data_IF_613092522987
#
_entry.id   IF_613092522987
#
_cell.length_a   1.000
_cell.length_b   1.000
_cell.length_c   1.000
_cell.angle_alpha   90.00
_cell.angle_beta   90.00
_cell.angle_gamma   90.00
#
_symmetry.space_group_name_H-M   'P 1'
#
loop_
_entity.id
_entity.type
_entity.pdbx_description
1 polymer ?
#
# COMPACT_ATOMS: atom_id res chain seq x y z
N UNK A 1 14.66 -9.17 -11.50
CA UNK A 1 14.55 -8.32 -9.90
C UNK A 1 13.49 -9.55 -9.42
N UNK A 2 13.37 -10.68 -8.59
CA UNK A 2 12.29 -11.18 -8.04
C UNK A 2 12.03 -10.94 -7.01
N UNK A 3 10.45 -11.04 -6.60
CA UNK A 3 9.81 -10.72 -5.11
C UNK A 3 10.35 -11.85 -4.42
N UNK A 4 10.48 -11.35 -3.20
CA UNK A 4 11.35 -12.38 -1.98
C UNK A 4 9.60 -11.47 -0.95
N UNK A 5 9.34 -13.10 -0.81
CA UNK A 5 7.87 -13.24 0.27
C UNK A 5 8.57 -14.50 1.36
N UNK A 6 8.75 -14.22 2.16
CA UNK A 6 9.20 -15.19 3.51
C UNK A 6 8.51 -14.68 4.83
N UNK A 7 7.81 -15.75 5.15
CA UNK A 7 7.15 -15.73 6.46
C UNK A 7 8.13 -16.56 7.22
N UNK A 8 7.90 -16.50 8.47
CA UNK A 8 9.36 -17.30 10.02
C UNK A 8 8.15 -17.66 10.75
N UNK A 9 7.89 -18.54 11.47
CA UNK A 9 7.44 -19.17 12.72
C UNK A 9 6.89 -18.58 13.12
N UNK A 10 7.04 -17.53 13.93
CA UNK A 10 6.13 -16.87 14.76
C UNK A 10 5.20 -15.57 13.83
N UNK A 11 5.26 -15.69 12.93
CA UNK A 11 4.35 -14.94 12.09
C UNK A 11 4.85 -13.70 11.67
N UNK A 12 5.85 -13.19 11.97
CA UNK A 12 7.07 -12.07 10.77
C UNK A 12 6.62 -12.72 9.63
N UNK A 13 6.05 -11.96 8.44
CA UNK A 13 6.46 -11.54 7.01
C UNK A 13 7.07 -10.81 6.60
N UNK A 14 8.05 -10.74 5.68
CA UNK A 14 8.80 -9.83 4.76
C UNK A 14 8.31 -10.16 3.25
N UNK A 15 7.88 -9.18 2.77
CA UNK A 15 8.06 -9.06 1.15
C UNK A 15 8.97 -7.81 0.79
N UNK A 16 9.77 -8.16 -0.70
CA UNK A 16 10.45 -7.19 -0.43
C UNK A 16 10.82 -7.68 -1.93
N UNK A 17 11.64 -6.27 -2.93
CA UNK A 17 11.78 -6.34 -4.15
C UNK A 17 13.45 -5.93 -3.99
N UNK A 18 14.36 -6.27 -4.13
CA UNK A 18 16.07 -6.05 -4.24
C UNK A 18 16.40 -5.57 -5.71
N UNK A 19 17.23 -4.99 -6.10
CA UNK A 19 17.97 -4.90 -7.05
C UNK A 19 19.29 -5.85 -7.36
N UNK A 20 19.38 -5.79 -5.62
CA UNK A 20 20.81 -6.94 -6.04
C UNK A 20 20.75 -7.99 -4.94
N UNK A 21 21.22 -8.86 -5.34
CA UNK A 21 21.64 -10.30 -4.43
C UNK A 21 21.84 -9.79 -3.02
N UNK A 22 20.90 -10.00 -2.16
CA UNK A 22 21.19 -9.41 -0.40
C UNK A 22 20.81 -10.66 0.49
N UNK A 23 21.73 -10.84 1.58
CA UNK A 23 21.39 -11.88 2.57
C UNK A 23 21.09 -10.90 4.08
N UNK A 24 19.94 -11.55 4.30
CA UNK A 24 19.50 -10.99 5.61
C UNK A 24 19.23 -12.07 6.54
N UNK A 25 19.37 -11.47 7.52
CA UNK A 25 19.11 -12.00 8.95
C UNK A 25 18.12 -11.55 9.76
N UNK A 26 17.50 -12.42 9.90
CA UNK A 26 16.78 -12.11 11.55
C UNK A 26 16.62 -12.81 12.63
N UNK A 27 16.45 -11.77 13.57
CA UNK A 27 17.07 -12.75 15.38
C UNK A 27 15.74 -12.06 16.09
N UNK A 28 15.97 -12.55 17.23
CA UNK A 28 14.66 -12.05 18.44
C UNK A 28 15.64 -11.37 19.39
N UNK A 29 15.16 -9.90 19.89
CA UNK A 29 15.75 -9.99 20.99
C UNK A 29 14.29 -10.04 22.60
N UNK A 30 15.11 -10.95 23.24
CA UNK A 30 13.47 -10.84 24.21
C UNK A 30 14.06 -9.73 25.48
N UNK A 31 14.56 -9.01 25.28
CA UNK A 31 14.87 -7.93 26.14
C UNK A 31 14.50 -6.55 25.59
N UNK A 32 13.67 -6.38 24.68
CA UNK A 32 13.29 -4.74 24.28
C UNK A 32 12.97 -3.78 24.94
N UNK A 33 13.25 -2.83 23.97
CA UNK A 33 12.97 -1.20 24.83
C UNK A 33 11.36 -1.20 25.19
N UNK A 34 10.97 -1.36 26.38
CA UNK A 34 9.46 -1.23 26.96
C UNK A 34 8.72 -0.04 25.66
N UNK A 35 7.77 -0.52 25.69
CA UNK A 35 6.67 0.19 24.40
C UNK A 35 5.71 1.39 25.27
N UNK A 36 6.24 1.72 26.03
CA UNK A 36 5.90 3.28 26.43
C UNK A 36 6.66 4.67 26.06
N UNK A 37 7.81 4.30 25.40
CA UNK A 37 8.25 5.29 24.56
C UNK A 37 8.05 5.45 23.10
N UNK A 38 7.42 6.20 22.73
CA UNK A 38 6.43 6.27 21.25
C UNK A 38 7.02 7.60 21.02
N UNK A 39 7.58 7.91 19.80
CA UNK A 39 7.88 9.07 18.80
C UNK A 39 7.29 8.73 17.80
N UNK A 40 6.67 9.97 16.71
CA UNK A 40 5.98 9.67 15.46
C UNK A 40 4.66 9.09 15.76
N UNK A 41 3.88 9.82 15.82
CA UNK A 41 2.37 10.01 16.66
C UNK A 41 1.96 11.13 17.13
N UNK A 42 0.61 11.46 17.57
CA UNK A 42 -0.04 12.65 18.21
C UNK A 42 -0.35 11.78 19.99
N UNK A 43 -0.84 10.95 19.13
CA UNK A 43 -2.00 9.68 20.31
C UNK A 43 -0.77 8.90 21.54
N UNK A 44 -1.41 8.88 22.47
CA UNK A 44 -0.56 8.50 23.62
C UNK A 44 -1.90 7.51 24.57
N UNK A 45 -1.22 7.14 25.62
CA UNK A 45 -0.68 6.02 25.88
C UNK A 45 -0.33 4.94 24.40
N UNK A 46 0.92 3.97 24.54
CA UNK A 46 1.60 3.09 24.01
C UNK A 46 1.85 1.81 24.73
N UNK A 47 1.60 0.68 24.47
CA UNK A 47 1.97 -0.53 25.01
C UNK A 47 2.44 -1.59 23.86
N UNK A 48 3.56 -2.03 24.43
CA UNK A 48 4.24 -3.09 24.25
C UNK A 48 2.99 -4.74 23.91
N UNK A 49 2.99 -5.24 22.42
CA UNK A 49 2.19 -5.96 22.50
C UNK A 49 2.60 -7.47 22.01
N UNK A 50 3.96 -7.52 21.96
CA UNK A 50 4.68 -8.71 21.74
C UNK A 50 6.37 -8.42 23.09
N UNK A 51 6.41 -9.60 23.56
CA UNK A 51 7.11 -10.33 24.53
C UNK A 51 8.61 -9.86 24.14
N UNK A 52 8.92 -9.66 22.89
CA UNK A 52 10.28 -9.63 22.02
C UNK A 52 10.06 -8.45 20.80
N UNK A 53 11.28 -7.93 20.10
CA UNK A 53 11.42 -7.51 19.20
C UNK A 53 12.13 -7.92 18.26
N UNK A 54 11.92 -7.97 17.23
CA UNK A 54 12.84 -8.85 15.74
C UNK A 54 13.90 -7.78 15.36
N UNK A 55 15.12 -8.27 15.38
CA UNK A 55 16.16 -7.54 14.42
C UNK A 55 16.56 -8.16 13.59
N UNK A 56 15.95 -6.89 12.54
CA UNK A 56 16.57 -7.44 11.15
C UNK A 56 17.99 -7.24 10.36
N UNK A 57 18.80 -7.82 10.29
CA UNK A 57 19.86 -7.14 9.56
C UNK A 57 20.34 -7.84 7.93
N UNK A 58 20.62 -6.47 7.08
CA UNK A 58 21.28 -7.36 5.83
C UNK A 58 22.91 -7.50 6.07
N UNK A 59 23.41 -7.98 4.82
CA UNK A 59 24.76 -8.06 5.04
C UNK A 59 25.28 -6.85 4.03
N UNK A 60 24.76 -6.15 3.87
CA UNK A 60 24.97 -4.50 3.46
C UNK A 60 23.83 -3.45 3.77
N UNK A 61 24.15 -2.22 3.96
CA UNK A 61 23.38 -2.14 4.27
C UNK A 61 22.72 -1.13 2.63
N UNK A 62 21.18 -1.05 2.49
CA UNK A 62 20.60 -0.82 1.61
C UNK A 62 19.38 -0.01 1.67
N UNK A 63 19.22 0.56 1.17
CA UNK A 63 17.93 1.79 0.89
C UNK A 63 17.88 2.40 -0.34
N UNK A 64 17.69 1.02 -1.19
CA UNK A 64 16.90 0.96 -2.51
C UNK A 64 15.53 0.03 -2.85
N UNK A 65 15.51 -0.94 -1.40
CA UNK A 65 14.34 -1.78 -1.52
C UNK A 65 12.93 -1.37 -2.27
N UNK A 66 11.81 -2.13 -2.34
CA UNK A 66 10.51 -1.81 -2.28
C UNK A 66 10.37 -2.95 -1.42
N UNK A 67 10.42 -2.86 -0.03
CA UNK A 67 9.96 -3.67 1.03
C UNK A 67 8.33 -3.32 1.55
N UNK A 68 8.10 -4.23 2.70
CA UNK A 68 7.37 -4.30 3.66
C UNK A 68 7.58 -5.09 4.68
N UNK A 69 7.34 -5.26 6.21
CA UNK A 69 7.05 -5.95 7.14
C UNK A 69 5.80 -6.09 7.66
N UNK A 70 5.37 -7.31 8.28
CA UNK A 70 3.93 -7.27 8.98
C UNK A 70 4.20 -8.04 10.12
N UNK A 71 3.82 -7.48 10.96
CA UNK A 71 3.74 -8.20 12.11
C UNK A 71 2.76 -8.63 12.82
N UNK A 72 2.43 -9.79 13.12
CA UNK A 72 0.80 -10.86 13.76
C UNK A 72 0.58 -9.79 15.29
N UNK A 73 -0.89 -9.87 15.12
CA UNK A 73 -0.94 -9.48 16.54
C UNK A 73 -2.60 -10.45 17.28
N UNK A 74 -2.08 -10.33 18.44
CA UNK A 74 -3.72 -11.18 18.67
C UNK A 74 -4.48 -10.52 18.96
N UNK A 75 -6.22 -10.78 18.62
CA UNK A 75 -7.52 -9.96 19.09
C UNK A 75 -7.48 -10.08 20.46
N UNK A 76 -7.49 -11.02 20.69
CA UNK A 76 -7.95 -11.11 22.25
C UNK A 76 -6.87 -10.67 22.96
N UNK A 77 -5.67 -10.81 22.92
CA UNK A 77 -4.60 -10.22 23.77
C UNK A 77 -5.03 -8.49 23.59
N UNK A 78 -4.94 -8.60 22.17
CA UNK A 78 -5.48 -6.66 22.24
C UNK A 78 -6.61 -6.21 23.58
N UNK A 79 -7.47 -6.80 23.43
CA UNK A 79 -8.71 -6.65 23.98
C UNK A 79 -8.33 -6.38 25.68
N UNK A 80 -7.39 -7.50 26.29
CA UNK A 80 -7.31 -7.91 27.85
C UNK A 80 -5.99 -6.41 27.80
N UNK A 81 -5.97 -5.27 26.88
CA UNK A 81 -4.73 -4.60 26.94
C UNK A 81 -5.58 -3.14 26.69
N UNK A 82 -7.08 -3.27 26.56
CA UNK A 82 -7.72 -1.60 25.98
C UNK A 82 -7.11 -1.51 24.31
N UNK A 83 -6.90 -2.03 23.65
CA UNK A 83 -6.06 -1.87 22.17
C UNK A 83 -7.27 -2.19 21.62
N UNK A 84 -7.97 -1.05 20.31
CA UNK A 84 -8.43 -1.93 18.94
C UNK A 84 -7.20 -2.19 17.89
N UNK A 85 -7.75 -3.05 17.22
CA UNK A 85 -7.33 -3.48 16.07
C UNK A 85 -6.47 -2.43 15.05
N UNK A 86 -7.05 -1.53 14.81
CA UNK A 86 -6.90 -0.23 14.26
C UNK A 86 -5.99 0.34 14.47
N UNK A 87 -5.62 0.58 16.13
CA UNK A 87 -4.68 0.63 17.00
C UNK A 87 -3.52 -0.02 16.98
N UNK A 88 -3.27 -0.71 15.99
CA UNK A 88 -1.52 -1.22 16.47
C UNK A 88 -0.84 -0.81 15.23
N UNK A 89 0.47 -0.93 15.66
CA UNK A 89 1.26 -0.31 15.30
C UNK A 89 2.65 -1.28 14.89
N UNK A 90 3.17 -0.83 13.18
CA UNK A 90 4.93 -1.27 13.94
C UNK A 90 5.92 -0.68 14.27
N UNK A 91 6.74 -0.31 15.43
CA UNK A 91 7.85 0.40 15.91
C UNK A 91 8.75 -0.02 15.03
N UNK A 92 9.71 1.06 15.09
CA UNK A 92 11.17 1.04 14.84
C UNK A 92 11.72 1.14 15.87
N UNK A 93 12.76 0.74 16.15
CA UNK A 93 13.94 1.40 17.23
C UNK A 93 14.70 2.59 16.38
N UNK A 94 14.32 3.50 17.42
CA UNK A 94 15.20 4.59 17.03
C UNK A 94 16.33 4.68 17.17
N UNK A 95 17.62 5.13 16.95
CA UNK A 95 19.15 5.10 16.35
C UNK A 95 19.90 5.56 18.02
N UNK A 96 18.76 6.30 18.66
CA UNK A 96 19.86 6.56 20.13
C UNK A 96 18.99 5.76 21.04
N UNK A 97 17.96 4.61 20.66
CA UNK A 97 17.78 3.24 21.30
C UNK A 97 17.00 3.82 22.47
N UNK A 98 16.56 5.16 22.30
CA UNK A 98 15.55 5.52 23.79
C UNK A 98 14.28 5.54 23.06
N UNK A 99 13.59 4.98 22.56
CA UNK A 99 12.08 5.43 21.35
C UNK A 99 12.15 4.20 20.73
N UNK A 100 10.51 4.07 20.06
CA UNK A 100 9.98 3.27 19.24
C UNK A 100 9.28 4.47 18.18
N UNK A 101 9.91 4.40 17.42
CA UNK A 101 9.45 5.45 15.75
C UNK A 101 8.24 4.66 15.30
N UNK A 102 7.18 5.44 15.22
CA UNK A 102 5.89 4.86 14.76
C UNK A 102 5.75 5.57 13.29
N UNK A 103 5.07 5.45 12.13
CA UNK A 103 4.53 6.01 11.34
C UNK A 103 3.16 5.93 11.72
N UNK A 104 2.34 6.88 11.15
CA UNK A 104 0.95 7.15 11.09
C UNK A 104 0.89 7.37 9.26
N UNK A 105 1.78 7.49 8.58
CA UNK A 105 1.80 7.43 7.45
C UNK A 105 1.69 6.42 6.26
N UNK A 106 2.70 5.66 7.13
CA UNK A 106 3.02 3.85 6.45
C UNK A 106 2.05 2.88 7.31
N UNK A 107 1.77 3.38 7.90
CA UNK A 107 0.97 1.76 8.75
C UNK A 107 -0.22 1.54 8.33
N UNK A 108 -0.02 0.22 7.94
CA UNK A 108 -0.93 -0.39 7.30
C UNK A 108 -1.93 -1.48 8.10
N UNK A 109 -2.80 -1.67 8.83
CA UNK A 109 -3.36 -2.95 9.68
C UNK A 109 -4.79 -4.10 8.77
N UNK A 110 -4.15 -5.06 8.16
CA UNK A 110 -5.22 -6.17 8.27
C UNK A 110 -6.01 -6.86 8.69
N UNK A 111 -7.14 -6.06 9.34
CA UNK A 111 -7.85 -6.74 10.23
C UNK A 111 -8.09 -8.24 9.67
N UNK A 112 -8.44 -8.80 8.57
CA UNK A 112 -9.59 -10.40 8.54
C UNK A 112 -7.63 -11.49 8.06
N UNK A 113 -6.35 -10.58 8.49
CA UNK A 113 -5.40 -11.51 8.80
C UNK A 113 -4.26 -11.33 10.33
N UNK A 114 -4.83 -10.65 10.87
CA UNK A 114 -4.52 -10.34 12.22
C UNK A 114 -3.22 -9.56 11.90
N UNK A 115 -2.63 -9.29 11.22
CA UNK A 115 -1.46 -8.22 11.27
C UNK A 115 -1.30 -6.62 11.05
N UNK A 116 -0.05 -5.96 11.39
CA UNK A 116 0.46 -4.99 11.09
C UNK A 116 1.25 -4.75 10.63
N UNK A 117 1.32 -3.44 9.14
CA UNK A 117 2.59 -3.31 8.91
C UNK A 117 3.47 -2.06 8.54
N UNK A 118 4.36 -1.90 8.07
CA UNK A 118 5.11 -1.21 7.79
C UNK A 118 5.05 -1.01 6.18
N UNK A 119 4.61 -0.22 5.34
CA UNK A 119 4.50 -0.21 3.66
C UNK A 119 5.67 0.65 2.90
N UNK A 120 5.66 0.86 2.08
CA UNK A 120 7.00 2.00 1.16
C UNK A 120 8.07 1.89 1.72
N UNK A 121 8.65 0.71 2.36
CA UNK A 121 9.93 0.55 3.29
C UNK A 121 11.27 0.34 1.99
N UNK A 122 12.40 1.76 1.94
CA UNK A 122 13.28 1.31 1.25
C UNK A 122 14.69 1.01 1.95
N UNK A 123 14.62 0.42 3.32
CA UNK A 123 15.33 -0.20 4.09
C UNK A 123 14.86 -1.10 4.81
N UNK A 124 15.42 -2.22 5.07
CA UNK A 124 14.81 -3.41 6.58
C UNK A 124 15.62 -3.62 7.58
N UNK A 125 16.91 -3.01 7.58
CA UNK A 125 17.90 -2.98 8.66
C UNK A 125 17.20 -2.23 9.97
N UNK A 126 17.17 -2.72 11.10
CA UNK A 126 16.49 -2.74 12.24
C UNK A 126 16.29 -3.67 13.44
N UNK A 127 15.47 -2.98 14.49
CA UNK A 127 14.83 -3.54 15.81
C UNK A 127 13.19 -3.15 15.15
N UNK A 128 12.17 -4.15 15.18
CA UNK A 128 10.81 -3.97 15.19
C UNK A 128 9.92 -4.12 16.53
N UNK A 129 9.01 -3.42 16.73
CA UNK A 129 8.30 -4.01 17.60
C UNK A 129 6.78 -4.15 17.78
N UNK A 130 6.13 -4.85 17.74
CA UNK A 130 4.56 -4.53 17.72
C UNK A 130 3.99 -3.63 18.63
N UNK A 131 3.34 -2.68 18.56
CA UNK A 131 3.03 -1.98 19.79
C UNK A 131 1.64 -1.51 19.69
N UNK A 132 0.64 -1.07 20.35
CA UNK A 132 -0.52 -1.04 20.23
C UNK A 132 -0.90 0.75 21.25
N UNK A 133 -1.29 1.34 20.41
CA UNK A 133 -2.07 2.76 21.01
C UNK A 133 -3.63 2.44 21.68
N UNK A 134 -3.46 2.99 23.20
CA UNK A 134 -5.04 2.77 24.15
C UNK A 134 -6.19 4.15 23.50
N UNK A 135 -5.41 4.80 22.86
CA UNK A 135 -6.37 5.72 22.48
C UNK A 135 -7.51 5.53 21.42
N UNK A 136 -8.51 5.54 21.12
CA UNK A 136 -9.29 5.60 20.03
C UNK A 136 -8.83 6.66 18.78
N UNK A 137 -8.46 6.19 18.14
CA UNK A 137 -8.63 6.71 16.47
C UNK A 137 -8.77 5.61 15.84
N UNK A 138 -9.30 6.19 14.47
CA UNK A 138 -10.29 5.50 13.47
C UNK A 138 -9.68 5.46 12.65
N UNK A 139 -8.04 5.45 12.32
CA UNK A 139 -7.37 6.12 11.30
C UNK A 139 -7.12 4.34 10.15
N UNK A 140 -6.89 5.04 9.13
CA UNK A 140 -6.92 4.15 7.60
C UNK A 140 -5.90 2.50 7.74
N UNK A 141 -7.08 1.54 7.45
CA UNK A 141 -7.23 0.68 6.49
C UNK A 141 -6.50 0.67 5.06
N UNK A 142 -5.19 0.64 5.08
CA UNK A 142 -4.91 0.31 3.48
C UNK A 142 -5.41 -0.73 2.83
N UNK A 143 -5.94 -0.82 1.47
CA UNK A 143 -6.72 -1.61 0.89
C UNK A 143 -5.90 -2.54 0.28
N UNK A 144 -5.37 -3.90 0.20
CA UNK A 144 -4.64 -4.78 -0.56
C UNK A 144 -5.61 -4.71 -2.42
N UNK A 145 -4.72 -5.16 -2.88
CA UNK A 145 -4.82 -5.44 -4.19
C UNK A 145 -5.83 -6.54 -4.10
N UNK A 146 -6.74 -7.44 -5.25
CA UNK A 146 -7.23 -8.50 -5.49
C UNK A 146 -8.77 -8.24 -5.32
N UNK A 147 -9.66 -9.59 -5.10
CA UNK A 147 -11.37 -9.70 -5.01
C UNK A 147 -11.31 -10.25 -3.51
N UNK A 148 -12.81 -10.06 -3.37
CA UNK A 148 -13.14 -11.02 -2.27
C UNK A 148 -13.42 -9.74 -1.09
N UNK A 149 -14.60 -9.99 0.18
CA UNK A 149 -14.83 -9.07 0.94
C UNK A 149 -13.87 -8.14 1.69
N UNK A 150 -12.82 -8.85 2.02
CA UNK A 150 -11.22 -8.18 2.82
C UNK A 150 -10.77 -6.88 2.01
N UNK A 151 -10.80 -7.65 0.54
CA UNK A 151 -9.93 -6.67 -0.79
C UNK A 151 -11.11 -5.31 -1.33
N UNK A 152 -12.53 -5.62 -0.88
CA UNK A 152 -13.22 -5.10 -1.62
C UNK A 152 -13.24 -3.08 -0.48
N UNK A 153 -12.96 -2.14 -1.55
CA UNK A 153 -13.32 -0.97 -0.70
C UNK A 153 -14.81 -0.63 -1.04
N UNK A 154 -15.46 -0.15 0.14
CA UNK A 154 -16.67 0.53 0.06
C UNK A 154 -16.88 1.49 0.24
N UNK A 155 -17.57 2.33 -0.91
CA UNK A 155 -18.00 3.71 -0.92
C UNK A 155 -19.21 3.94 -0.32
N UNK A 156 -19.50 4.89 0.41
CA UNK A 156 -20.84 5.11 0.94
C UNK A 156 -21.60 6.41 -0.17
N UNK A 157 -21.11 6.07 -1.30
CA UNK A 157 -22.00 7.51 -1.95
C UNK A 157 -22.09 8.75 -1.17
N UNK A 158 -23.01 9.47 -1.40
CA UNK A 158 -23.72 11.35 -1.37
C UNK A 158 -22.63 12.30 -1.47
N UNK A 159 -22.73 13.36 -0.92
CA UNK A 159 -21.82 14.53 -1.43
C UNK A 159 -20.50 14.62 -0.28
N UNK A 160 -19.97 15.07 -1.73
CA UNK A 160 -18.23 15.23 -1.39
C UNK A 160 -17.01 13.94 -2.35
N UNK A 161 -15.92 13.54 -1.80
CA UNK A 161 -15.32 12.99 -2.43
C UNK A 161 -14.82 11.93 -1.44
N UNK A 162 -14.88 10.44 -1.94
CA UNK A 162 -13.76 9.71 -0.53
C UNK A 162 -13.26 8.96 -1.09
N UNK A 163 -11.89 9.26 -0.56
CA UNK A 163 -10.75 8.66 -0.66
C UNK A 163 -10.61 7.16 -0.11
N UNK A 164 -9.48 6.11 -0.92
CA UNK A 164 -9.29 4.90 -0.74
C UNK A 164 -7.74 5.05 -0.84
N UNK A 165 -6.77 4.14 -0.31
CA UNK A 165 -5.34 4.17 -0.85
C UNK A 165 -4.98 2.43 -0.31
N UNK A 166 -4.22 1.97 -1.64
CA UNK A 166 -3.69 0.66 -1.40
C UNK A 166 -2.73 0.50 -1.21
N UNK A 167 -2.09 -0.32 -0.98
CA UNK A 167 -0.42 -0.96 -0.29
C UNK A 167 0.30 -0.17 -0.93
N UNK A 168 0.29 0.04 -2.54
CA UNK A 168 1.76 1.29 -2.75
C UNK A 168 1.34 2.12 -2.88
N UNK A 169 0.23 2.95 -2.28
CA UNK A 169 -0.11 4.09 -2.66
C UNK A 169 -0.43 4.70 -3.74
N UNK A 170 -1.48 3.43 -4.64
CA UNK A 170 -2.29 4.38 -5.43
C UNK A 170 -3.50 4.84 -4.63
N UNK A 171 -3.70 5.81 -4.91
CA UNK A 171 -4.96 6.50 -4.17
C UNK A 171 -6.18 6.61 -5.80
N UNK A 172 -7.71 6.09 -5.01
CA UNK A 172 -8.52 6.22 -5.73
C UNK A 172 -9.19 7.43 -4.64
N UNK A 173 -9.95 8.71 -5.73
CA UNK A 173 -10.99 9.25 -4.96
C UNK A 173 -11.80 9.65 -5.81
N UNK A 174 -13.35 9.30 -5.25
CA UNK A 174 -14.38 8.64 -6.00
C UNK A 174 -15.22 9.70 -5.17
N UNK A 175 -15.92 10.02 -6.03
CA UNK A 175 -17.38 11.13 -6.00
C UNK A 175 -18.82 10.08 -6.81
N UNK A 176 -19.30 9.97 -5.89
CA UNK A 176 -20.93 9.33 -6.34
C UNK A 176 -22.09 9.39 -5.42
N UNK A 177 -22.98 9.73 -6.03
CA UNK A 177 -23.98 9.96 -5.59
C UNK A 177 -24.53 8.76 -4.71
N UNK A 178 -24.54 7.42 -5.44
CA UNK A 178 -24.74 6.08 -4.86
C UNK A 178 -23.44 5.14 -4.26
N UNK A 179 -24.12 4.34 -3.10
CA UNK A 179 -23.17 3.33 -2.30
C UNK A 179 -22.61 2.38 -3.29
N UNK A 180 -21.14 2.03 -3.46
CA UNK A 180 -21.19 1.17 -4.54
C UNK A 180 -19.92 0.49 -3.59
N UNK A 181 -19.25 -0.82 -4.02
CA UNK A 181 -18.05 -1.66 -3.64
C UNK A 181 -17.05 -1.59 -5.28
N UNK A 182 -15.69 -1.46 -4.62
CA UNK A 182 -14.93 -1.54 -5.46
C UNK A 182 -13.81 -2.44 -5.17
N UNK A 183 -13.48 -3.22 -6.47
CA UNK A 183 -11.59 -4.43 -6.19
C UNK A 183 -11.39 -3.87 -7.08
N UNK A 184 -10.06 -3.55 -6.85
CA UNK A 184 -8.93 -3.49 -8.12
C UNK A 184 -7.67 -4.53 -7.56
N UNK A 185 -7.55 -5.07 -8.88
CA UNK A 185 -6.49 -6.27 -8.89
C UNK A 185 -5.46 -5.76 -10.01
N UNK A 186 -4.23 -5.98 -9.65
CA UNK A 186 -2.96 -5.88 -10.68
C UNK A 186 -2.56 -7.02 -11.59
N UNK A 187 -3.09 -6.94 -12.92
CA UNK A 187 -2.69 -8.00 -14.35
C UNK A 187 -0.80 -7.66 -13.99
N UNK A 188 -0.11 -8.43 -14.52
CA UNK A 188 1.15 -9.20 -14.94
C UNK A 188 1.10 -8.33 -16.23
N UNK A 189 1.34 -7.03 -16.06
CA UNK A 189 1.29 -6.11 -17.64
C UNK A 189 -0.06 -6.29 -18.47
N UNK A 190 -0.39 -5.54 -19.72
CA UNK A 190 -1.19 -6.20 -20.83
C UNK A 190 -0.57 -6.13 -21.35
N UNK A 191 -0.86 -7.59 -22.37
CA UNK A 191 -0.39 -8.12 -23.27
C UNK A 191 -0.97 -6.92 -24.25
N UNK A 192 0.70 -7.35 -25.73
CA UNK A 192 0.52 -6.11 -27.09
C UNK A 192 -0.80 -6.24 -27.93
N UNK A 193 -1.44 -7.65 -28.05
CA UNK A 193 -2.44 -7.46 -28.69
C UNK A 193 -3.54 -7.11 -28.08
N UNK A 194 -4.00 -6.86 -26.83
CA UNK A 194 -4.76 -6.49 -25.74
C UNK A 194 -4.60 -4.59 -25.48
N UNK A 195 -3.52 -4.19 -26.53
CA UNK A 195 -3.83 -2.98 -26.87
C UNK A 195 -4.52 -2.37 -28.33
N UNK A 196 -5.15 -1.12 -28.00
CA UNK A 196 -5.68 -0.45 -29.41
C UNK A 196 -3.86 -0.23 -30.24
N UNK A 197 -4.37 0.20 -31.50
CA UNK A 197 -2.82 0.86 -32.53
C UNK A 197 -2.58 2.18 -31.92
N UNK A 198 -1.52 2.50 -31.50
CA UNK A 198 -0.39 3.59 -31.15
C UNK A 198 -0.53 3.83 -29.83
N UNK A 199 -0.66 3.06 -28.76
CA UNK A 199 -0.48 2.86 -27.34
C UNK A 199 0.35 1.79 -27.00
N UNK A 200 0.65 2.12 -25.70
CA UNK A 200 1.62 1.23 -24.95
C UNK A 200 0.87 1.33 -23.42
N UNK A 201 1.18 0.12 -22.89
CA UNK A 201 0.81 -0.31 -21.62
C UNK A 201 1.53 0.62 -20.84
N UNK A 202 1.44 1.15 -19.63
CA UNK A 202 2.12 1.92 -18.47
C UNK A 202 2.67 0.36 -17.47
N UNK A 203 3.90 -0.08 -17.63
CA UNK A 203 4.11 -1.64 -16.67
C UNK A 203 4.59 -1.01 -15.03
N UNK A 204 5.61 0.15 -15.35
CA UNK A 204 6.22 1.13 -13.84
C UNK A 204 6.61 2.10 -13.81
N UNK A 205 6.43 2.61 -12.83
CA UNK A 205 6.68 4.35 -13.23
C UNK A 205 8.22 4.49 -13.63
N UNK A 206 9.19 3.53 -13.95
CA UNK A 206 10.85 3.81 -14.89
C UNK A 206 10.37 3.75 -16.14
N UNK A 207 8.79 3.26 -16.71
CA UNK A 207 8.31 3.10 -18.01
C UNK A 207 7.80 4.54 -18.01
N UNK A 208 7.08 5.12 -17.07
CA UNK A 208 6.78 6.54 -17.22
C UNK A 208 7.75 7.29 -17.63
N UNK A 209 8.98 7.32 -16.53
CA UNK A 209 10.11 7.81 -17.09
C UNK A 209 10.80 7.91 -18.43
N UNK A 210 10.75 6.71 -18.46
CA UNK A 210 11.56 6.54 -19.70
C UNK A 210 10.64 6.61 -21.34
N UNK A 211 9.81 6.83 -21.25
CA UNK A 211 8.28 6.99 -22.03
C UNK A 211 8.17 8.64 -22.29
N UNK A 212 8.39 9.33 -20.55
CA UNK A 212 8.19 11.02 -20.51
C UNK A 212 9.48 11.63 -20.89
N UNK A 213 10.72 11.10 -20.53
CA UNK A 213 11.60 11.22 -20.64
C UNK A 213 12.34 12.95 -22.04
N UNK A 214 12.49 14.09 -21.64
CA UNK A 214 12.95 14.99 -22.61
C UNK A 214 11.14 15.83 -22.92
N UNK A 215 9.88 15.36 -22.91
CA UNK A 215 9.12 16.25 -23.12
C UNK A 215 8.60 16.91 -22.21
N UNK A 216 8.20 18.16 -23.04
CA UNK A 216 7.31 19.56 -22.29
C UNK A 216 5.75 18.39 -22.01
N UNK A 217 5.12 18.94 -21.11
CA UNK A 217 3.71 18.11 -20.97
C UNK A 217 3.66 16.27 -20.70
N UNK A 218 4.69 15.57 -20.47
CA UNK A 218 4.62 14.10 -20.79
C UNK A 218 3.70 13.71 -20.26
N UNK A 219 3.32 14.01 -19.34
CA UNK A 219 1.76 13.78 -18.30
C UNK A 219 0.68 13.98 -19.09
N UNK A 220 0.53 14.83 -20.11
CA UNK A 220 -0.36 15.03 -21.33
C UNK A 220 -0.52 13.73 -21.99
N UNK A 221 0.23 12.96 -21.96
CA UNK A 221 -0.01 11.86 -23.00
C UNK A 221 -0.37 10.74 -22.10
N UNK A 222 -1.12 10.88 -20.47
CA UNK A 222 -1.80 9.40 -19.97
C UNK A 222 -2.94 9.62 -20.54
N UNK A 223 -3.33 8.35 -20.81
CA UNK A 223 -4.94 8.37 -20.95
C UNK A 223 -5.53 7.15 -20.09
N UNK A 224 -6.60 7.35 -19.33
CA UNK A 224 -7.61 5.85 -18.77
C UNK A 224 -7.86 5.36 -20.17
N UNK A 225 -7.87 4.03 -20.58
CA UNK A 225 -8.54 3.23 -21.32
C UNK A 225 -9.44 2.08 -20.66
N UNK A 226 -10.20 1.54 -21.41
CA UNK A 226 -11.36 0.79 -20.86
C UNK A 226 -11.35 -0.18 -21.85
N UNK A 227 -11.62 -1.78 -21.62
CA UNK A 227 -12.31 -2.98 -21.81
C UNK A 227 -13.70 -3.38 -21.02
N UNK A 228 -14.53 -4.25 -21.62
CA UNK A 228 -15.75 -4.80 -20.39
C UNK A 228 -14.54 -6.07 -19.70
N UNK A 229 -15.36 -5.91 -18.73
CA UNK A 229 -14.84 -6.92 -17.53
C UNK A 229 -14.34 -8.23 -17.71
N UNK A 230 -15.15 -8.89 -18.50
CA UNK A 230 -14.84 -10.14 -18.57
C UNK A 230 -14.16 -10.44 -20.27
N UNK A 231 -13.84 -9.37 -20.44
CA UNK A 231 -12.95 -9.11 -22.08
C UNK A 231 -11.81 -10.30 -21.44
N UNK A 232 -11.60 -11.37 -23.16
CA UNK A 232 -10.89 -12.42 -23.56
C UNK A 232 -9.98 -11.23 -24.43
N UNK A 233 -10.40 -10.91 -25.53
CA UNK A 233 -10.17 -10.48 -27.20
C UNK A 233 -10.23 -9.30 -27.26
N UNK A 234 -10.80 -8.34 -26.30
CA UNK A 234 -11.06 -7.40 -26.60
C UNK A 234 -9.72 -6.16 -25.99
N UNK A 235 -9.73 -5.23 -27.28
CA UNK A 235 -8.64 -4.47 -26.64
C UNK A 235 -9.23 -3.47 -25.72
N UNK A 236 -7.90 -2.64 -24.80
CA UNK A 236 -8.30 -1.39 -24.25
C UNK A 236 -8.08 -0.36 -25.01
N UNK A 237 -9.89 0.44 -24.90
CA UNK A 237 -10.13 1.67 -26.12
C UNK A 237 -9.87 3.09 -25.21
N UNK A 238 -8.76 3.94 -25.38
CA UNK A 238 -9.06 4.84 -24.79
C UNK A 238 -10.10 5.40 -24.13
N UNK A 239 -10.52 6.34 -23.22
CA UNK A 239 -12.02 7.01 -22.94
C UNK A 239 -11.69 8.06 -23.90
N UNK A 240 -12.84 9.10 -23.99
CA UNK A 240 -13.10 10.24 -24.60
C UNK A 240 -12.26 11.26 -23.60
N UNK A 241 -11.67 11.95 -24.45
CA UNK A 241 -10.65 13.17 -23.68
C UNK A 241 -11.73 13.93 -23.72
N UNK A 242 -13.39 14.30 -24.03
CA UNK A 242 -13.98 14.85 -22.41
C UNK A 242 -14.73 14.55 -21.29
N UNK A 243 -14.17 13.06 -21.05
CA UNK A 243 -14.53 12.32 -19.76
C UNK A 243 -13.15 12.47 -18.78
N UNK A 244 -12.25 12.70 -19.62
CA UNK A 244 -10.71 12.30 -18.69
C UNK A 244 -9.93 13.75 -18.65
N UNK A 245 -9.26 14.08 -17.52
CA UNK A 245 -8.27 15.45 -17.40
C UNK A 245 -7.44 15.09 -16.50
N UNK A 246 -6.52 15.75 -17.04
CA UNK A 246 -5.11 15.67 -16.08
C UNK A 246 -5.53 16.81 -14.96
N UNK A 247 -5.12 16.48 -14.10
CA UNK A 247 -5.22 17.77 -12.58
C UNK A 247 -3.58 17.93 -11.94
N UNK A 248 -2.97 18.28 -13.10
CA UNK A 248 -1.63 18.61 -12.86
C UNK A 248 -0.76 19.47 -11.21
N UNK A 249 -2.02 19.75 -10.82
CA UNK A 249 -1.80 20.58 -9.27
C UNK A 249 -1.69 19.18 -8.23
N UNK A 250 -2.51 18.38 -8.77
CA UNK A 250 -3.05 16.87 -7.38
C UNK A 250 -2.32 15.94 -8.12
N UNK A 251 -1.36 15.88 -9.67
CA UNK A 251 -0.82 14.65 -9.99
C UNK A 251 -2.02 13.47 -10.18
N UNK A 252 -3.25 14.27 -10.61
CA UNK A 252 -4.23 13.27 -10.31
C UNK A 252 -4.60 12.78 -11.92
N UNK A 253 -5.21 11.90 -12.64
CA UNK A 253 -5.99 11.94 -13.52
C UNK A 253 -7.54 11.78 -13.31
N UNK A 254 -8.64 12.64 -13.52
CA UNK A 254 -9.93 12.85 -12.85
C UNK A 254 -10.54 11.89 -14.31
N UNK A 255 -11.62 10.95 -14.39
CA UNK A 255 -12.77 10.50 -15.10
C UNK A 255 -14.06 11.06 -14.72
N UNK A 256 -14.56 11.29 -15.45
CA UNK A 256 -16.21 12.11 -15.29
C UNK A 256 -17.00 11.40 -15.98
N UNK A 257 -18.32 11.46 -15.81
CA UNK A 257 -19.45 10.61 -16.42
C UNK A 257 -19.21 9.10 -16.29
N UNK A 258 -18.88 8.73 -15.66
CA UNK A 258 -18.93 6.89 -15.54
C UNK A 258 -20.25 6.95 -14.67
N UNK A 259 -21.24 6.40 -15.14
CA UNK A 259 -22.39 5.87 -14.67
C UNK A 259 -22.03 4.27 -13.56
N UNK A 260 -21.43 3.66 -14.07
CA UNK A 260 -20.53 2.06 -13.46
C UNK A 260 -19.25 2.06 -13.44
N UNK A 261 -19.06 1.18 -12.69
CA UNK A 261 -17.75 0.44 -13.13
C UNK A 261 -17.59 -1.02 -13.18
N UNK A 262 -17.96 -1.07 -14.66
CA UNK A 262 -18.43 -2.33 -15.44
C UNK A 262 -17.37 -2.80 -16.20
N UNK A 263 -15.85 -2.30 -16.13
CA UNK A 263 -14.72 -2.78 -16.89
C UNK A 263 -13.50 -3.26 -16.09
N UNK A 264 -12.55 -3.46 -16.96
CA UNK A 264 -11.08 -3.42 -16.74
C UNK A 264 -10.58 -1.74 -17.39
N UNK A 265 -9.75 -1.17 -16.21
CA UNK A 265 -9.42 0.48 -16.57
C UNK A 265 -8.04 -0.33 -16.53
N UNK A 266 -7.09 0.60 -17.09
CA UNK A 266 -5.87 1.08 -17.62
C UNK A 266 -5.37 1.99 -17.41
N UNK A 267 -3.91 2.84 -17.51
CA UNK A 267 -3.36 3.79 -17.74
C UNK A 267 -2.30 3.68 -18.88
N UNK A 268 -2.77 4.21 -20.05
CA UNK A 268 -2.18 4.11 -21.38
C UNK A 268 -1.29 5.14 -21.33
N UNK A 269 -0.10 5.17 -22.09
CA UNK A 269 0.75 6.40 -22.96
C UNK A 269 0.42 6.22 -24.64
N UNK A 270 -0.10 7.75 -24.78
CA UNK A 270 -0.36 7.98 -26.57
C UNK A 270 0.53 8.97 -26.66
#
# INVERSE_FOLDING_TARGET
MERTDQDFADGLTLDLFSPYNRTLVVSQNTSPLPGSFVSGSNGAPFVALSNYSWIIKLNETANDLIAKIELPYDPVALQKVDVDQGNTYVGVLAEDKKSWIVSETQRNVHVSENKTRIIKMTSLDGEYMLLGRQTADISNIFVQYGQGATRTVNFTGGIGTQETEFIDGLRFTVQSDQPFTMNVDIKNGIPIDALSTNVSALINRAMLVAKTLNSTDAEKRLVVAKRPLNATTESFTPLSPDTQGLVASENRIKVSGLSQLDGQYVLLVT
#
